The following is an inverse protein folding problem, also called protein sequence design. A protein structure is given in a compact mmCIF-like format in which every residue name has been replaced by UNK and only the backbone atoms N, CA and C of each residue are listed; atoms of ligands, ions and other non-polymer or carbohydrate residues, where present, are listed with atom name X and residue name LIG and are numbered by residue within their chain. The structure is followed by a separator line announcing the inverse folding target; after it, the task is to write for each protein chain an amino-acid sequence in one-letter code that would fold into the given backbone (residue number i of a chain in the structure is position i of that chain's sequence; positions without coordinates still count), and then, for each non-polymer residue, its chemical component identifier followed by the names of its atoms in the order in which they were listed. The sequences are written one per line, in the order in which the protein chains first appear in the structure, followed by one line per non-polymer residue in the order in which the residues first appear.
data_IF_009460439362
#
_entry.id   IF_009460439362
#
_cell.length_a   1.000
_cell.length_b   1.000
_cell.length_c   1.000
_cell.angle_alpha   90.00
_cell.angle_beta   90.00
_cell.angle_gamma   90.00
#
_symmetry.space_group_name_H-M   'P 1'
#
loop_
_entity.id
_entity.type
_entity.pdbx_description
1 polymer ?
#
# COMPACT_ATOMS: atom_id res chain seq x y z
N UNK A 1 52.69 -11.34 -21.53
CA UNK A 1 52.64 -10.33 -20.14
C UNK A 1 51.63 -9.98 -20.16
N UNK A 2 50.72 -10.48 -19.16
CA UNK A 2 49.37 -10.10 -19.32
C UNK A 2 49.65 -8.96 -18.23
N UNK A 3 48.52 -7.93 -17.79
CA UNK A 3 48.89 -7.25 -16.52
C UNK A 3 46.65 -7.35 -16.19
N UNK A 4 46.97 -7.73 -15.35
CA UNK A 4 45.90 -7.77 -13.95
C UNK A 4 44.68 -6.87 -13.93
N UNK A 5 43.80 -7.60 -14.32
CA UNK A 5 42.23 -7.22 -14.30
C UNK A 5 41.69 -6.68 -12.72
N UNK A 6 42.08 -5.72 -12.06
CA UNK A 6 41.87 -4.98 -10.81
C UNK A 6 40.30 -5.55 -10.85
N UNK A 7 39.91 -6.80 -10.53
CA UNK A 7 38.81 -6.51 -9.79
C UNK A 7 38.21 -6.30 -8.70
N UNK A 8 37.52 -5.03 -8.61
CA UNK A 8 37.04 -4.34 -7.32
C UNK A 8 35.40 -4.17 -7.64
N UNK A 9 35.33 -5.50 -7.47
CA UNK A 9 34.09 -6.13 -6.53
C UNK A 9 33.65 -4.81 -5.35
N UNK A 10 33.21 -3.66 -5.83
CA UNK A 10 32.43 -2.58 -4.74
C UNK A 10 31.21 -3.71 -3.89
N UNK A 11 31.68 -3.67 -2.55
CA UNK A 11 30.57 -4.60 -1.34
C UNK A 11 29.40 -4.00 -1.41
N UNK A 12 28.42 -4.71 -2.00
CA UNK A 12 26.89 -4.68 -2.14
C UNK A 12 26.37 -4.10 -0.67
N UNK A 13 26.32 -2.97 -0.36
CA UNK A 13 25.38 -2.03 0.29
C UNK A 13 23.95 -1.91 0.05
N UNK A 14 23.38 -3.40 0.31
CA UNK A 14 22.10 -4.09 -0.26
C UNK A 14 21.11 -2.50 0.10
N UNK A 15 20.89 -1.81 -0.50
CA UNK A 15 20.31 -0.68 -0.56
C UNK A 15 18.72 -1.22 -0.78
N UNK A 16 18.15 -1.51 0.51
CA UNK A 16 16.84 -1.78 0.84
C UNK A 16 15.58 -0.32 -0.35
N UNK A 17 15.58 -0.93 -1.65
CA UNK A 17 15.40 0.14 -1.99
C UNK A 17 13.59 0.11 -1.47
N UNK A 18 13.36 0.96 -0.64
CA UNK A 18 11.71 1.05 -0.28
C UNK A 18 11.09 1.74 -1.65
N UNK A 19 9.58 0.86 -2.34
CA UNK A 19 8.62 1.21 -2.90
C UNK A 19 7.84 1.72 -2.05
N UNK A 20 6.79 2.91 -2.77
CA UNK A 20 5.75 3.41 -1.63
C UNK A 20 4.60 3.15 -3.09
N UNK A 21 3.54 3.22 -2.52
CA UNK A 21 2.09 3.46 -3.27
C UNK A 21 1.22 4.28 -2.77
N UNK A 22 1.06 5.47 -2.85
CA UNK A 22 -0.10 6.34 -2.17
C UNK A 22 -1.23 6.50 -3.22
N UNK A 23 -2.78 5.82 -3.44
CA UNK A 23 -3.46 6.20 -3.72
C UNK A 23 -4.49 7.04 -3.21
N UNK A 24 -4.92 7.75 -3.45
CA UNK A 24 -6.68 8.78 -3.12
C UNK A 24 -7.66 8.48 -3.89
N UNK A 25 -8.66 7.99 -3.42
CA UNK A 25 -9.93 8.36 -4.30
C UNK A 25 -11.36 9.07 -3.74
N UNK A 26 -11.72 10.40 -3.75
CA UNK A 26 -12.25 10.75 -3.26
C UNK A 26 -13.80 11.33 -4.54
N UNK A 27 -14.73 11.38 -3.76
CA UNK A 27 -16.49 11.28 -4.33
C UNK A 27 -16.94 12.36 -3.67
N UNK A 28 -17.67 13.63 -3.79
CA UNK A 28 -18.39 14.37 -3.58
C UNK A 28 -19.60 14.64 -4.21
N UNK A 29 -20.58 14.62 -3.12
CA UNK A 29 -22.07 15.49 -3.44
C UNK A 29 -22.20 16.52 -2.56
N UNK A 30 -22.77 17.68 -2.92
CA UNK A 30 -23.64 18.54 -2.25
C UNK A 30 -23.32 18.45 -0.53
N UNK A 31 -23.64 17.22 0.04
CA UNK A 31 -24.14 16.85 1.07
C UNK A 31 -23.18 16.23 1.59
N UNK A 32 -22.74 14.65 0.98
CA UNK A 32 -21.51 14.19 1.62
C UNK A 32 -20.73 13.64 0.76
N UNK A 33 -19.12 13.71 1.64
CA UNK A 33 -18.19 13.26 1.14
C UNK A 33 -17.70 11.94 1.89
N UNK A 34 -17.01 11.44 0.04
CA UNK A 34 -16.37 9.86 0.57
C UNK A 34 -14.82 9.73 0.28
N UNK A 35 -14.11 9.24 0.96
CA UNK A 35 -12.33 9.16 0.91
C UNK A 35 -12.13 8.15 1.25
N UNK A 36 -11.17 7.39 0.66
CA UNK A 36 -10.08 6.33 0.76
C UNK A 36 -9.32 6.78 0.41
N UNK A 37 -8.05 6.46 1.37
CA UNK A 37 -6.88 6.56 1.51
C UNK A 37 -6.03 5.19 1.41
N UNK A 38 -5.38 4.80 0.87
CA UNK A 38 -4.49 3.64 0.84
C UNK A 38 -3.12 3.59 0.61
N UNK A 39 -2.07 2.74 1.49
CA UNK A 39 -0.77 3.14 1.32
C UNK A 39 -0.17 1.90 1.12
N UNK A 40 1.02 1.65 -0.11
CA UNK A 40 1.20 0.17 -0.16
C UNK A 40 2.76 0.46 0.36
N UNK A 41 3.93 -0.73 0.79
CA UNK A 41 4.71 0.23 1.12
C UNK A 41 5.90 -1.79 0.91
N UNK A 42 6.87 -1.59 0.72
CA UNK A 42 7.23 -3.01 0.54
C UNK A 42 9.06 -2.88 1.02
N UNK A 43 9.01 -3.93 1.82
CA UNK A 43 10.37 -4.07 2.37
C UNK A 43 11.23 -3.23 3.86
N UNK A 44 9.73 -2.94 4.95
CA UNK A 44 9.71 -1.88 5.68
C UNK A 44 9.21 -3.03 6.86
N UNK A 45 10.25 -3.52 7.74
CA UNK A 45 10.22 -4.57 9.06
C UNK A 45 9.04 -3.70 10.12
N UNK A 46 8.31 -4.82 10.57
CA UNK A 46 7.41 -4.27 11.29
C UNK A 46 5.79 -3.22 11.17
N UNK A 47 5.98 -2.69 9.64
CA UNK A 47 5.18 -2.19 8.95
C UNK A 47 4.10 -3.14 8.34
N UNK A 48 2.65 -2.61 8.16
CA UNK A 48 1.89 -3.45 7.62
C UNK A 48 2.83 -3.03 6.45
N UNK A 49 2.51 -3.81 5.11
CA UNK A 49 2.59 -3.68 3.59
C UNK A 49 1.75 -2.79 2.66
N UNK A 50 0.43 -2.88 3.68
CA UNK A 50 -0.50 -2.27 2.94
C UNK A 50 -1.62 -2.06 3.87
N UNK A 51 -2.20 -0.22 3.85
CA UNK A 51 -3.32 0.14 4.67
C UNK A 51 -3.98 1.18 3.92
N UNK A 52 -5.35 0.82 3.46
CA UNK A 52 -6.53 1.02 3.80
C UNK A 52 -7.43 2.01 4.98
N UNK A 53 -7.68 3.59 5.09
CA UNK A 53 -8.52 4.28 5.62
C UNK A 53 -9.14 4.60 4.78
N UNK A 54 -10.88 4.67 5.52
CA UNK A 54 -11.84 5.66 4.53
C UNK A 54 -12.49 6.36 5.19
N UNK A 55 -13.10 7.51 4.80
CA UNK A 55 -13.46 8.48 5.89
C UNK A 55 -15.31 9.04 4.65
N UNK A 56 -15.93 9.12 5.94
CA UNK A 56 -17.20 9.80 5.00
C UNK A 56 -17.86 10.60 6.13
N UNK A 57 -17.73 12.31 5.16
CA UNK A 57 -18.60 13.17 5.82
C UNK A 57 -16.88 13.90 6.55
N UNK A 58 -15.79 13.53 6.43
CA UNK A 58 -14.38 13.60 7.32
C UNK A 58 -13.88 12.57 8.16
N UNK A 59 -15.50 11.88 8.97
CA UNK A 59 -14.87 10.91 9.65
C UNK A 59 -14.29 9.61 9.27
N UNK A 60 -12.93 8.98 9.97
CA UNK A 60 -12.57 7.63 9.62
C UNK A 60 -13.73 7.33 10.34
N UNK A 61 -13.89 5.94 8.83
CA UNK A 61 -15.25 5.17 9.56
C UNK A 61 -14.36 3.82 9.62
N UNK A 62 -13.13 3.36 8.84
CA UNK A 62 -13.24 2.09 8.53
C UNK A 62 -11.28 2.38 8.43
N UNK A 63 -11.49 0.72 8.77
CA UNK A 63 -9.71 0.85 8.81
C UNK A 63 -9.26 -0.89 8.53
N UNK A 64 -8.16 -0.80 7.68
CA UNK A 64 -7.30 -1.74 7.22
C UNK A 64 -6.18 -2.16 7.19
N UNK A 65 -5.43 -3.08 7.72
CA UNK A 65 -3.59 -3.32 6.88
C UNK A 65 -3.85 -5.21 7.22
N UNK A 66 -2.80 -4.71 6.49
CA UNK A 66 -1.71 -6.61 5.87
C UNK A 66 -1.53 -7.38 6.91
N UNK A 67 -1.25 -6.85 8.61
CA UNK A 67 -1.17 -7.58 9.35
C UNK A 67 -2.24 -8.31 10.21
N UNK A 68 -3.19 -7.37 10.55
CA UNK A 68 -4.37 -7.95 10.65
C UNK A 68 -5.00 -8.59 9.71
N UNK A 69 -5.05 -7.89 8.56
CA UNK A 69 -6.06 -8.60 6.99
C UNK A 69 -7.49 -8.25 7.37
N UNK A 70 -7.75 -7.74 8.31
CA UNK A 70 -9.58 -7.81 8.86
C UNK A 70 -10.07 -6.07 8.32
N UNK A 71 -11.03 -5.63 8.02
CA UNK A 71 -11.43 -4.55 8.28
C UNK A 71 -12.47 -4.30 9.60
N UNK A 72 -12.08 -3.53 9.91
CA UNK A 72 -12.69 -2.97 11.56
C UNK A 72 -13.27 -1.24 11.44
N UNK A 73 -14.67 -1.19 11.74
CA UNK A 73 -14.98 -0.06 11.80
C UNK A 73 -14.68 0.69 13.02
N UNK A 74 -14.13 2.01 12.73
CA UNK A 74 -13.64 2.81 13.51
C UNK A 74 -14.71 4.05 14.52
N UNK A 75 -16.41 3.83 13.87
CA UNK A 75 -17.38 4.55 14.67
C UNK A 75 -18.17 3.78 15.05
N UNK A 76 -18.56 4.03 16.27
CA UNK A 76 -19.69 3.55 16.69
C UNK A 76 -21.31 2.99 16.03
N UNK A 77 -21.44 4.11 14.87
CA UNK A 77 -22.40 4.16 13.95
C UNK A 77 -22.52 3.43 12.96
N UNK A 78 -21.21 2.92 12.42
CA UNK A 78 -21.13 1.57 11.35
C UNK A 78 -21.45 0.29 11.73
N UNK A 79 -21.37 0.31 13.45
CA UNK A 79 -21.84 -1.37 13.53
C UNK A 79 -23.49 -1.73 12.80
N UNK A 80 -24.01 -0.54 13.14
CA UNK A 80 -25.28 -0.72 12.42
C UNK A 80 -24.91 -0.91 11.22
N UNK A 81 -24.23 -1.30 10.43
CA UNK A 81 -23.84 -2.09 8.64
C UNK A 81 -23.77 -3.33 8.87
N UNK A 82 -23.89 -3.84 9.78
CA UNK A 82 -24.35 -5.51 10.39
C UNK A 82 -25.27 -5.43 10.67
N UNK A 83 -26.32 -4.74 11.01
CA UNK A 83 -27.83 -4.94 11.12
C UNK A 83 -28.66 -5.01 10.15
N UNK A 84 -28.37 -4.23 8.87
CA UNK A 84 -28.87 -4.44 7.74
C UNK A 84 -28.09 -5.57 6.48
N UNK A 85 -26.61 -5.93 6.87
CA UNK A 85 -25.97 -6.58 6.05
C UNK A 85 -25.21 -7.42 7.24
N UNK A 86 -25.77 -8.17 7.53
CA UNK A 86 -24.22 -9.43 8.63
C UNK A 86 -23.03 -9.64 7.86
N UNK A 87 -23.28 -9.69 6.31
CA UNK A 87 -22.06 -10.12 5.55
C UNK A 87 -21.19 -8.82 5.33
N UNK A 88 -21.51 -7.81 5.83
CA UNK A 88 -21.36 -6.17 5.05
C UNK A 88 -19.03 -6.19 5.53
N UNK A 89 -18.88 -6.87 6.79
CA UNK A 89 -17.66 -6.48 7.01
C UNK A 89 -16.50 -7.31 6.43
N UNK A 90 -16.90 -8.67 6.13
CA UNK A 90 -16.32 -9.74 5.48
C UNK A 90 -16.03 -9.42 3.75
N UNK A 91 -17.42 -8.45 3.37
CA UNK A 91 -17.34 -8.34 2.16
C UNK A 91 -16.23 -6.85 2.49
N UNK A 92 -16.11 -6.06 2.53
CA UNK A 92 -14.99 -5.05 2.91
C UNK A 92 -13.83 -5.78 2.87
N UNK A 93 -13.50 -6.33 3.84
CA UNK A 93 -12.08 -7.36 4.39
C UNK A 93 -11.82 -8.12 2.77
N UNK A 94 -12.86 -9.04 2.49
CA UNK A 94 -12.42 -9.29 0.89
C UNK A 94 -11.95 -8.67 -0.20
N UNK A 95 -12.61 -7.39 -0.12
CA UNK A 95 -12.30 -6.11 -0.85
C UNK A 95 -10.83 -5.86 -1.23
N UNK A 96 -10.51 -4.95 0.23
CA UNK A 96 -9.19 -4.74 0.51
C UNK A 96 -8.07 -5.72 0.34
N UNK A 97 -8.67 -7.35 0.55
CA UNK A 97 -7.58 -8.14 0.52
C UNK A 97 -7.40 -7.97 -1.17
N UNK A 98 -8.24 -7.79 -2.01
CA UNK A 98 -7.83 -7.81 -2.96
C UNK A 98 -7.16 -6.68 -3.71
N UNK A 99 -7.09 -5.56 -3.22
CA UNK A 99 -6.78 -4.48 -3.59
C UNK A 99 -5.47 -4.16 -2.64
N UNK A 100 -4.77 -4.50 -1.76
CA UNK A 100 -3.59 -5.20 -1.37
C UNK A 100 -2.88 -6.26 -2.14
N UNK A 101 -3.54 -7.39 -3.16
CA UNK A 101 -2.56 -7.83 -3.84
C UNK A 101 -2.63 -7.08 -5.18
N UNK A 102 -3.33 -6.32 -5.39
CA UNK A 102 -3.12 -5.25 -6.70
C UNK A 102 -2.27 -4.97 -6.41
N UNK A 103 -2.56 -3.89 -5.16
CA UNK A 103 -0.72 -2.99 -5.07
C UNK A 103 0.44 -3.74 -5.00
N UNK A 104 0.21 -4.94 -4.47
CA UNK A 104 1.72 -5.85 -4.31
C UNK A 104 2.58 -6.11 -5.28
N UNK A 105 0.90 -6.18 -6.26
CA UNK A 105 1.85 -6.78 -7.79
C UNK A 105 2.00 -5.39 -8.66
N UNK A 106 1.54 -4.41 -8.74
CA UNK A 106 1.78 -2.91 -8.70
C UNK A 106 3.41 -2.65 -8.31
N UNK A 107 3.92 -2.87 -7.07
CA UNK A 107 4.91 -2.97 -6.30
C UNK A 107 5.91 -3.52 -7.48
N UNK A 108 5.69 -4.53 -7.48
CA UNK A 108 6.43 -5.81 -7.85
C UNK A 108 6.91 -5.25 -9.39
N UNK A 109 6.14 -4.76 -9.84
CA UNK A 109 6.12 -4.39 -11.21
C UNK A 109 6.54 -3.33 -11.46
N UNK A 110 6.34 -1.69 -11.14
CA UNK A 110 7.21 -1.06 -10.40
C UNK A 110 8.99 -1.18 -10.31
N UNK A 111 8.75 -2.39 -9.37
CA UNK A 111 10.48 -2.59 -9.54
C UNK A 111 11.33 -3.32 -10.35
N UNK A 112 10.79 -3.85 -10.75
CA UNK A 112 11.06 -4.47 -12.31
C UNK A 112 11.52 -3.15 -12.92
N UNK A 113 10.53 -2.58 -13.07
CA UNK A 113 11.09 -1.45 -14.44
C UNK A 113 12.24 -0.42 -13.91
N UNK A 114 12.08 0.02 -12.73
CA UNK A 114 13.15 0.36 -12.38
C UNK A 114 14.99 0.06 -12.56
N UNK A 115 14.59 -1.27 -12.03
CA UNK A 115 15.84 -2.22 -12.51
C UNK A 115 16.16 -2.25 -13.81
N UNK A 116 15.40 -2.12 -14.57
CA UNK A 116 15.83 -2.08 -15.90
C UNK A 116 15.85 -1.05 -16.53
N UNK A 117 15.94 0.03 -16.26
CA UNK A 117 15.76 1.73 -16.54
C UNK A 117 17.46 2.06 -15.61
N UNK A 118 17.93 0.88 -14.98
CA UNK A 118 18.81 1.24 -14.69
C UNK A 118 19.78 2.36 -14.03
N UNK A 119 18.59 2.84 -13.01
CA UNK A 119 18.31 4.26 -12.38
C UNK A 119 20.05 4.16 -11.39
N UNK A 120 20.72 4.73 -12.90
CA UNK A 120 22.04 5.38 -11.88
C UNK A 120 21.63 7.45 -11.57
N UNK A 121 21.02 7.50 -10.56
CA UNK A 121 20.78 8.98 -10.49
C UNK A 121 21.96 9.53 -9.73
N UNK A 122 22.78 9.56 -11.35
CA UNK A 122 23.77 10.84 -10.84
C UNK A 122 23.75 12.20 -10.66
N UNK A 123 23.49 12.32 -9.56
CA UNK A 123 23.97 13.55 -9.03
C UNK A 123 24.58 14.38 -9.45
N UNK A 124 24.89 15.50 -10.49
CA UNK A 124 25.84 16.37 -11.67
C UNK A 124 25.71 17.33 -10.20
#
# INVERSE_FOLDING_TARGET
MGEEQRDRSTPLLNTFSIYTVLECFCSSTEKHSLKHLRTATSGIPNVPDFVAVVFVDGYQTEYYDSISRKTVPTQTWMNRATEDDPDYWERQTSFWRGKEQSARANIEFYKEGFNRSGGTFTEH
#
